data_IF_647973581482
#
_entry.id   IF_647973581482
#
_cell.length_a   1.000
_cell.length_b   1.000
_cell.length_c   1.000
_cell.angle_alpha   90.00
_cell.angle_beta   90.00
_cell.angle_gamma   90.00
#
_symmetry.space_group_name_H-M   'P 1'
#
loop_
_entity.id
_entity.type
_entity.pdbx_description
1 polymer ?
#
# COMPACT_ATOMS: atom_id res chain seq x y z
N UNK A 1 0.88 -32.14 -5.75
CA UNK A 1 -0.09 -31.20 -5.37
C UNK A 1 -0.47 -29.98 -7.07
N UNK A 2 0.41 -30.21 -7.72
CA UNK A 2 -0.49 -29.99 -9.19
C UNK A 2 -1.40 -30.66 -9.97
N UNK A 3 -1.09 -31.85 -9.65
CA UNK A 3 -2.34 -32.83 -10.37
C UNK A 3 -2.93 -33.62 -9.04
N UNK A 4 -2.59 -33.74 -7.94
CA UNK A 4 -2.79 -34.44 -7.21
C UNK A 4 -4.05 -33.97 -6.33
N UNK A 5 -4.00 -32.58 -6.18
CA UNK A 5 -5.11 -32.03 -5.31
C UNK A 5 -4.44 -31.91 -3.90
N UNK A 6 -5.27 -32.09 -2.99
CA UNK A 6 -4.67 -31.60 -1.35
C UNK A 6 -4.63 -32.60 -0.85
N UNK A 7 -3.27 -33.50 -0.30
CA UNK A 7 -2.81 -34.70 -0.11
C UNK A 7 -1.93 -34.31 1.52
N UNK A 8 -2.20 -35.54 2.67
CA UNK A 8 -1.39 -35.69 3.98
C UNK A 8 -0.01 -35.60 3.68
N UNK A 9 0.40 -35.45 4.30
CA UNK A 9 2.33 -36.09 4.40
C UNK A 9 2.82 -37.37 3.74
N UNK A 10 1.92 -38.10 4.48
CA UNK A 10 2.20 -39.70 3.85
C UNK A 10 1.88 -39.81 3.00
N UNK A 11 0.54 -39.51 2.36
CA UNK A 11 0.40 -39.20 0.43
C UNK A 11 1.81 -38.83 -0.01
N UNK A 12 1.98 -37.66 0.42
CA UNK A 12 2.99 -37.16 -0.53
C UNK A 12 4.33 -37.60 -0.41
N UNK A 13 4.98 -38.41 0.81
CA UNK A 13 5.97 -39.18 1.07
C UNK A 13 5.91 -40.74 -0.10
N UNK A 14 4.48 -41.05 -0.49
CA UNK A 14 4.34 -42.11 -0.93
C UNK A 14 4.27 -42.00 -2.76
N UNK A 15 3.99 -40.33 -2.90
CA UNK A 15 3.71 -40.19 -4.31
C UNK A 15 5.23 -39.40 -4.75
N UNK A 16 5.93 -38.89 -3.61
CA UNK A 16 7.59 -38.82 -4.08
C UNK A 16 8.55 -39.47 -4.36
N UNK A 17 8.22 -40.67 -3.86
CA UNK A 17 9.08 -41.91 -3.39
C UNK A 17 10.31 -41.86 -2.50
N UNK A 18 10.33 -40.04 -1.85
CA UNK A 18 11.10 -39.78 -1.06
C UNK A 18 11.18 -40.01 0.34
N UNK A 19 12.39 -39.76 0.92
CA UNK A 19 13.04 -39.83 2.54
C UNK A 19 11.60 -38.78 3.27
N UNK A 20 10.97 -39.20 4.18
CA UNK A 20 10.19 -38.25 5.46
C UNK A 20 10.95 -36.74 5.57
N UNK A 21 12.10 -36.72 5.89
CA UNK A 21 13.01 -35.55 6.24
C UNK A 21 13.14 -34.83 5.20
N UNK A 22 13.36 -35.19 3.78
CA UNK A 22 13.28 -34.38 2.65
C UNK A 22 11.96 -34.14 2.54
N UNK A 23 10.82 -35.02 2.57
CA UNK A 23 9.77 -34.03 2.51
C UNK A 23 9.42 -32.56 3.41
N UNK A 24 9.81 -32.93 4.92
CA UNK A 24 9.94 -31.94 5.32
C UNK A 24 10.31 -31.11 5.05
N UNK A 25 11.79 -31.18 4.66
CA UNK A 25 12.23 -29.77 4.04
C UNK A 25 12.03 -28.90 2.91
N UNK A 26 11.07 -29.49 1.88
CA UNK A 26 10.89 -29.11 0.68
C UNK A 26 9.60 -28.46 0.85
N UNK A 27 8.85 -28.88 2.14
CA UNK A 27 7.54 -28.66 2.28
C UNK A 27 8.20 -27.12 3.53
N UNK A 28 8.79 -27.26 4.08
CA UNK A 28 9.39 -25.35 4.55
C UNK A 28 9.80 -25.00 3.53
N UNK A 29 10.42 -25.17 3.18
CA UNK A 29 10.75 -24.04 1.79
C UNK A 29 10.11 -23.49 1.39
N UNK A 30 8.84 -24.41 0.66
CA UNK A 30 7.84 -24.29 -0.37
C UNK A 30 6.73 -23.25 0.48
N UNK A 31 6.42 -23.63 1.63
CA UNK A 31 5.54 -22.91 2.53
C UNK A 31 6.33 -21.50 3.02
N UNK A 32 7.72 -21.20 3.19
CA UNK A 32 8.51 -20.38 3.46
C UNK A 32 8.47 -19.22 1.91
N UNK A 33 8.27 -19.62 0.90
CA UNK A 33 8.09 -18.86 -0.19
C UNK A 33 6.30 -18.82 -0.49
N UNK A 34 5.45 -18.97 0.16
CA UNK A 34 4.26 -18.97 0.26
C UNK A 34 3.44 -19.58 -0.96
N UNK A 35 3.96 -20.91 -1.75
CA UNK A 35 4.15 -21.37 -2.88
C UNK A 35 2.55 -22.39 -2.02
N UNK A 36 2.65 -22.82 -0.53
CA UNK A 36 1.49 -24.00 -0.50
C UNK A 36 1.67 -23.55 1.36
N UNK A 37 -0.02 -24.44 1.07
CA UNK A 37 -0.83 -23.89 2.98
C UNK A 37 -1.13 -25.96 3.37
N UNK A 38 -1.13 -25.72 4.31
CA UNK A 38 -1.64 -26.70 5.01
C UNK A 38 -3.52 -26.42 5.82
N UNK A 39 -4.14 -27.32 6.06
CA UNK A 39 -5.26 -26.85 6.52
C UNK A 39 -5.62 -27.29 7.93
N UNK A 40 -4.76 -27.81 8.89
CA UNK A 40 -4.85 -28.05 9.96
C UNK A 40 -3.84 -26.66 10.65
N UNK A 41 -4.19 -26.41 11.93
CA UNK A 41 -3.64 -25.43 12.72
C UNK A 41 -2.05 -25.81 13.31
N UNK A 42 -1.44 -27.33 13.27
CA UNK A 42 -0.23 -27.74 13.84
C UNK A 42 0.94 -27.25 13.51
N UNK A 43 1.21 -26.85 12.27
CA UNK A 43 2.19 -26.14 11.64
C UNK A 43 2.36 -24.80 11.88
N UNK A 44 1.18 -24.35 12.41
CA UNK A 44 1.18 -22.53 12.46
C UNK A 44 1.54 -21.99 13.86
N UNK A 45 1.31 -23.30 14.83
CA UNK A 45 1.82 -23.07 16.28
C UNK A 45 3.15 -22.70 16.49
N UNK A 46 3.93 -23.10 15.64
CA UNK A 46 5.49 -23.03 15.86
C UNK A 46 6.31 -22.03 15.14
N UNK A 47 5.39 -21.55 13.75
CA UNK A 47 5.97 -19.91 13.06
C UNK A 47 5.92 -19.23 13.84
N UNK A 48 4.61 -19.06 14.77
CA UNK A 48 4.75 -17.77 15.48
C UNK A 48 5.62 -17.92 16.77
N UNK A 49 6.24 -18.97 17.34
CA UNK A 49 7.01 -18.70 18.72
C UNK A 49 8.45 -18.20 17.87
N UNK A 50 9.09 -17.27 17.19
CA UNK A 50 9.85 -15.97 16.91
C UNK A 50 10.15 -15.18 18.27
N UNK A 51 10.89 -16.01 19.25
CA UNK A 51 10.71 -15.81 20.63
C UNK A 51 12.20 -16.51 21.11
N UNK A 52 13.59 -15.87 21.72
CA UNK A 52 14.71 -15.42 21.86
C UNK A 52 14.85 -16.89 22.51
N UNK A 53 16.80 -17.15 22.10
CA UNK A 53 17.16 -18.44 22.80
C UNK A 53 16.61 -18.94 24.34
N UNK A 54 16.89 -19.96 23.93
CA UNK A 54 17.72 -21.06 25.40
C UNK A 54 17.92 -22.19 24.30
N UNK A 55 19.69 -22.38 24.44
CA UNK A 55 20.24 -23.91 24.03
C UNK A 55 19.86 -24.48 25.15
N UNK A 56 18.83 -25.62 25.01
CA UNK A 56 19.03 -26.32 26.30
C UNK A 56 19.52 -28.20 25.37
N UNK A 57 20.59 -28.83 25.94
CA UNK A 57 20.42 -29.73 25.90
C UNK A 57 19.28 -30.67 25.43
N UNK A 58 19.47 -31.93 24.72
CA UNK A 58 18.43 -32.51 24.14
C UNK A 58 18.01 -32.84 22.48
N UNK A 59 18.49 -34.44 22.46
CA UNK A 59 18.72 -34.60 20.76
C UNK A 59 16.99 -34.86 19.89
N UNK A 60 15.82 -34.14 20.87
CA UNK A 60 14.68 -34.29 20.12
C UNK A 60 14.10 -32.96 18.78
N UNK A 61 14.74 -32.45 18.51
CA UNK A 61 14.00 -31.01 17.68
C UNK A 61 14.10 -31.61 16.06
N UNK A 62 14.17 -32.83 15.23
CA UNK A 62 14.03 -33.69 14.15
C UNK A 62 12.77 -34.43 14.41
N UNK A 63 12.26 -34.66 15.25
CA UNK A 63 11.80 -36.07 15.00
C UNK A 63 10.10 -35.11 15.91
N UNK A 64 10.31 -33.89 16.45
CA UNK A 64 9.06 -33.35 16.90
C UNK A 64 8.43 -32.02 15.75
N UNK A 65 9.22 -31.78 14.95
CA UNK A 65 9.17 -30.91 13.90
C UNK A 65 8.65 -31.88 12.85
N UNK A 66 9.07 -33.40 12.41
CA UNK A 66 8.44 -34.31 11.31
C UNK A 66 6.83 -34.19 11.84
N UNK A 67 7.19 -34.63 13.43
CA UNK A 67 5.76 -35.24 13.91
C UNK A 67 4.82 -34.17 13.61
N UNK A 68 4.98 -33.04 13.59
CA UNK A 68 4.08 -31.63 13.50
C UNK A 68 3.86 -31.23 11.98
N UNK A 69 4.49 -31.36 11.10
CA UNK A 69 4.44 -31.48 9.87
C UNK A 69 3.54 -32.23 8.80
N UNK A 70 3.75 -33.67 9.73
CA UNK A 70 2.86 -34.32 9.28
C UNK A 70 0.96 -34.27 10.14
N UNK A 71 0.85 -33.40 11.39
CA UNK A 71 -0.26 -33.61 11.90
C UNK A 71 -0.63 -32.11 11.70
N UNK A 72 0.08 -31.60 10.19
CA UNK A 72 -0.50 -30.20 10.19
C UNK A 72 -1.47 -30.47 9.11
N UNK A 73 -1.72 -31.05 8.42
CA UNK A 73 -3.48 -32.24 8.10
C UNK A 73 -2.78 -32.27 6.20
N UNK A 74 -3.81 -31.30 5.41
CA UNK A 74 -3.30 -32.09 3.90
C UNK A 74 -3.13 -30.63 3.60
N UNK A 75 -1.77 -30.81 2.95
CA UNK A 75 -1.14 -29.98 1.85
C UNK A 75 -1.99 -29.62 0.56
N UNK A 76 -1.84 -28.47 0.03
CA UNK A 76 -2.33 -28.09 -0.67
C UNK A 76 -1.61 -26.98 -1.54
N UNK A 77 -1.57 -26.77 -2.69
CA UNK A 77 -1.02 -25.53 -3.44
C UNK A 77 -1.79 -24.21 -3.62
N UNK A 78 -1.44 -23.63 -2.63
CA UNK A 78 -1.52 -21.90 -3.05
C UNK A 78 -1.83 -22.00 -4.78
N UNK A 79 -2.98 -21.53 -5.06
CA UNK A 79 -3.04 -21.46 -6.77
C UNK A 79 -2.90 -19.68 -6.39
N UNK A 80 -2.38 -19.24 -7.45
CA UNK A 80 -2.72 -17.68 -7.55
C UNK A 80 -3.68 -17.68 -7.59
N UNK A 81 -4.61 -16.55 -7.14
CA UNK A 81 -6.17 -16.30 -6.79
C UNK A 81 -6.07 -15.94 -8.15
N UNK A 82 -6.63 -16.51 -9.51
CA UNK A 82 -7.12 -15.40 -10.62
C UNK A 82 -7.86 -14.77 -10.63
N UNK A 83 -7.47 -13.34 -10.38
CA UNK A 83 -8.27 -12.04 -9.88
C UNK A 83 -9.76 -12.32 -10.53
N UNK A 84 -10.21 -13.03 -8.93
CA UNK A 84 -11.97 -12.56 -8.87
C UNK A 84 -12.07 -11.39 -8.21
N UNK A 85 -12.46 -10.95 -9.00
CA UNK A 85 -12.86 -9.23 -8.50
C UNK A 85 -13.41 -9.00 -7.08
N UNK A 86 -12.66 -8.37 -6.49
CA UNK A 86 -12.71 -7.64 -5.44
C UNK A 86 -11.79 -7.78 -3.81
N UNK A 87 -10.57 -9.05 -4.16
CA UNK A 87 -9.08 -8.85 -3.01
C UNK A 87 -8.37 -9.50 -3.72
N UNK A 88 -7.33 -9.37 -3.94
CA UNK A 88 -5.85 -9.45 -4.43
C UNK A 88 -5.12 -9.66 -3.30
N UNK A 89 -4.50 -10.45 -2.74
CA UNK A 89 -3.18 -10.10 -2.17
C UNK A 89 -2.13 -11.53 -2.52
N UNK A 90 -1.18 -11.06 -3.27
CA UNK A 90 -0.44 -11.65 -3.06
C UNK A 90 0.13 -11.66 -4.04
N UNK A 91 1.91 -10.70 -3.80
CA UNK A 91 2.66 -9.90 -5.36
C UNK A 91 2.32 -8.53 -5.23
N UNK A 92 3.48 -7.61 -5.03
CA UNK A 92 3.46 -6.30 -5.40
C UNK A 92 3.64 -6.64 -7.05
N UNK A 93 2.75 -6.31 -7.29
CA UNK A 93 2.90 -5.94 -9.07
C UNK A 93 3.78 -4.56 -9.62
N UNK A 94 4.15 -4.17 -9.17
CA UNK A 94 5.64 -3.02 -9.13
C UNK A 94 6.86 -3.38 -8.30
N UNK A 95 7.61 -3.25 -8.54
CA UNK A 95 9.18 -3.38 -7.76
C UNK A 95 9.15 -2.40 -6.58
N UNK A 96 10.26 -2.48 -5.86
CA UNK A 96 9.89 -1.77 -4.87
C UNK A 96 10.24 -0.42 -4.98
N UNK A 97 11.62 -0.54 -6.00
CA UNK A 97 12.19 0.65 -6.46
C UNK A 97 11.32 1.66 -7.16
N UNK A 98 10.44 0.97 -7.83
CA UNK A 98 9.33 1.52 -8.78
C UNK A 98 8.15 2.24 -7.68
N UNK A 99 7.75 1.38 -6.67
CA UNK A 99 6.54 2.59 -5.41
C UNK A 99 7.43 3.27 -4.64
N UNK A 100 8.55 3.11 -4.27
CA UNK A 100 9.20 4.10 -3.48
C UNK A 100 9.61 5.50 -4.09
N UNK A 101 9.82 5.37 -5.22
CA UNK A 101 10.00 6.20 -7.06
C UNK A 101 9.27 7.16 -6.56
N UNK A 102 7.83 6.24 -6.96
CA UNK A 102 6.53 7.07 -6.89
C UNK A 102 6.31 7.53 -5.63
N UNK A 103 6.13 7.08 -4.38
CA UNK A 103 6.04 7.60 -3.13
C UNK A 103 6.44 8.60 -3.04
N UNK A 104 7.71 8.77 -3.21
CA UNK A 104 8.31 10.32 -2.88
C UNK A 104 7.98 11.04 -3.77
N UNK A 105 7.74 10.85 -5.37
CA UNK A 105 7.23 12.42 -5.65
C UNK A 105 6.06 12.31 -5.30
N UNK A 106 5.19 11.32 -4.84
CA UNK A 106 3.92 12.12 -4.55
C UNK A 106 4.53 12.83 -2.93
N UNK A 107 4.81 12.58 -2.28
CA UNK A 107 5.42 13.38 -1.43
C UNK A 107 6.08 14.68 -1.36
N UNK A 108 7.13 14.65 -2.65
CA UNK A 108 7.16 15.85 -2.79
C UNK A 108 6.36 16.92 -3.28
N UNK A 109 5.40 16.20 -4.24
CA UNK A 109 4.45 17.51 -5.24
C UNK A 109 3.47 18.09 -3.66
N UNK A 110 2.54 16.62 -2.88
CA UNK A 110 1.56 17.71 -2.12
C UNK A 110 2.22 17.25 -1.24
N UNK A 111 3.13 17.54 -0.33
CA UNK A 111 3.28 17.28 1.25
C UNK A 111 3.10 16.57 1.94
N UNK A 112 1.87 16.50 1.65
CA UNK A 112 1.06 15.27 2.64
C UNK A 112 0.15 14.51 1.54
N UNK A 113 0.37 13.00 1.98
CA UNK A 113 -0.30 12.24 0.93
C UNK A 113 -1.30 11.26 1.33
N UNK A 114 -2.58 10.86 1.16
CA UNK A 114 -3.45 10.16 1.75
C UNK A 114 -4.56 9.73 0.22
N UNK A 115 -5.10 8.07 0.34
CA UNK A 115 -5.62 8.04 -0.53
C UNK A 115 -7.07 8.67 -1.71
N UNK A 116 -7.58 9.30 -0.70
CA UNK A 116 -8.63 10.46 -1.91
C UNK A 116 -7.73 11.59 -2.25
N UNK A 117 -6.52 12.02 -1.83
CA UNK A 117 -5.67 13.20 -2.95
C UNK A 117 -5.49 12.19 -3.60
N UNK A 118 -4.84 11.18 -4.58
CA UNK A 118 -4.02 10.66 -5.43
C UNK A 118 -5.34 10.23 -6.20
N UNK A 119 -6.62 10.10 -5.87
CA UNK A 119 -7.46 9.71 -6.66
C UNK A 119 -7.87 10.68 -8.44
N UNK A 120 -7.32 11.38 -8.38
CA UNK A 120 -7.26 12.06 -10.11
C UNK A 120 -5.85 11.51 -10.83
N UNK A 121 -4.92 11.10 -9.66
CA UNK A 121 -3.64 10.98 -10.72
C UNK A 121 -3.49 9.71 -10.87
N UNK A 122 -3.57 9.33 -12.22
CA UNK A 122 -3.45 8.31 -12.82
C UNK A 122 -2.73 8.32 -14.10
N UNK A 123 -2.10 7.21 -14.37
CA UNK A 123 -2.00 5.88 -13.81
C UNK A 123 -1.57 5.53 -12.37
N UNK A 124 -1.72 5.35 -10.98
CA UNK A 124 -1.19 5.26 -10.23
C UNK A 124 -1.13 3.08 -9.70
N UNK A 125 -0.23 2.65 -9.08
CA UNK A 125 0.02 1.59 -8.02
C UNK A 125 -1.22 1.48 -7.21
N UNK A 126 -1.98 0.48 -6.76
CA UNK A 126 -2.62 0.49 -5.74
C UNK A 126 -2.36 0.75 -4.80
N UNK A 127 -3.33 1.73 -3.94
CA UNK A 127 -2.71 2.13 -2.96
C UNK A 127 -1.75 1.58 -1.71
N UNK A 128 -2.90 0.19 -1.44
CA UNK A 128 -1.88 -0.55 -0.86
C UNK A 128 -0.77 -1.07 -0.49
N UNK A 129 -0.12 -0.84 -1.74
CA UNK A 129 1.28 -1.22 -2.40
C UNK A 129 1.85 0.06 -2.01
N UNK A 130 1.47 1.10 -2.49
CA UNK A 130 1.99 2.58 -1.38
C UNK A 130 2.40 2.82 -0.46
N UNK A 131 1.04 2.17 0.63
CA UNK A 131 1.11 1.79 2.00
C UNK A 131 2.45 0.90 2.65
N UNK A 132 2.70 -0.07 2.06
CA UNK A 132 3.89 -0.87 2.30
C UNK A 132 5.13 0.09 2.32
N UNK A 133 5.13 0.72 0.82
CA UNK A 133 6.34 2.22 1.30
C UNK A 133 6.35 3.04 2.03
N UNK A 134 4.86 3.10 2.28
CA UNK A 134 5.16 4.39 2.85
C UNK A 134 5.25 4.33 4.93
N UNK A 135 4.90 3.02 5.17
CA UNK A 135 5.41 2.30 6.20
C UNK A 135 6.82 2.38 6.59
N UNK A 136 7.49 1.94 5.34
CA UNK A 136 8.76 1.79 5.88
C UNK A 136 9.84 2.87 5.79
N UNK A 137 9.05 3.97 5.05
CA UNK A 137 9.78 5.26 5.06
C UNK A 137 9.67 6.02 6.43
N UNK A 138 8.41 5.68 7.24
CA UNK A 138 8.11 5.74 8.59
C UNK A 138 8.58 5.11 9.77
N UNK A 139 9.47 4.35 9.51
CA UNK A 139 9.90 3.39 10.08
C UNK A 139 11.14 3.88 10.25
N UNK A 140 11.78 4.34 8.74
CA UNK A 140 13.12 5.23 8.52
C UNK A 140 13.38 6.48 8.87
N UNK A 141 12.06 6.58 10.00
CA UNK A 141 12.18 8.02 10.57
C UNK A 141 11.68 9.43 9.02
N UNK A 142 12.09 8.68 7.58
CA UNK A 142 11.69 9.79 6.48
C UNK A 142 10.24 10.32 6.35
N UNK A 143 9.20 9.97 6.78
CA UNK A 143 7.97 10.53 6.65
C UNK A 143 7.03 10.24 8.08
N UNK A 144 6.39 11.14 8.27
CA UNK A 144 5.45 10.75 9.23
C UNK A 144 3.82 10.56 9.36
N UNK A 145 3.50 9.30 9.96
CA UNK A 145 2.26 8.85 9.44
C UNK A 145 1.72 9.45 11.06
N UNK A 146 0.19 9.66 9.98
CA UNK A 146 -0.67 10.79 11.45
C UNK A 146 -2.04 10.79 10.47
N UNK A 147 -2.77 12.10 10.94
CA UNK A 147 -3.81 12.68 10.63
C UNK A 147 -3.78 14.10 10.63
N UNK A 148 -2.71 15.02 9.40
CA UNK A 148 -2.93 16.32 8.81
C UNK A 148 -4.15 17.01 8.36
N UNK A 149 -4.50 16.64 7.43
CA UNK A 149 -6.04 17.04 6.98
C UNK A 149 -7.19 16.53 7.68
N UNK A 150 -8.31 17.36 8.06
CA UNK A 150 -9.66 16.95 8.34
C UNK A 150 -10.16 16.32 7.26
N UNK A 151 -11.41 15.94 7.68
CA UNK A 151 -12.41 15.67 7.21
C UNK A 151 -12.16 13.80 5.87
N UNK A 152 -11.05 13.31 5.97
CA UNK A 152 -10.18 12.05 5.57
C UNK A 152 -10.26 11.45 6.30
N UNK A 153 -10.94 10.20 6.08
CA UNK A 153 -10.67 8.58 7.18
C UNK A 153 -9.40 8.27 6.39
N UNK A 154 -8.74 7.25 7.10
CA UNK A 154 -7.64 6.27 6.73
C UNK A 154 -6.13 7.06 7.07
N UNK A 155 -5.36 6.32 6.95
CA UNK A 155 -3.94 6.69 6.63
C UNK A 155 -3.19 7.52 6.24
N UNK A 156 -2.64 8.85 6.40
CA UNK A 156 -1.81 10.20 5.85
C UNK A 156 -0.56 9.74 6.42
N UNK A 157 0.19 10.03 5.29
CA UNK A 157 1.76 10.62 5.40
C UNK A 157 2.00 12.02 5.20
N UNK A 158 3.06 12.58 5.58
CA UNK A 158 3.63 13.70 5.40
C UNK A 158 5.01 13.41 5.29
N UNK A 159 5.34 14.00 4.62
CA UNK A 159 7.35 15.10 4.93
C UNK A 159 7.04 15.80 6.58
N UNK A 160 8.30 15.35 6.99
CA UNK A 160 8.23 16.28 8.31
C UNK A 160 8.21 17.84 7.79
N UNK A 161 8.87 17.87 7.10
CA UNK A 161 8.87 19.88 6.66
C UNK A 161 7.48 20.30 6.26
N UNK A 162 7.21 19.96 5.63
CA UNK A 162 5.65 20.17 5.03
C UNK A 162 4.70 20.02 6.49
N UNK A 163 4.78 19.46 7.29
CA UNK A 163 3.70 19.25 8.76
C UNK A 163 4.05 20.25 9.42
N UNK A 164 5.46 20.88 9.52
CA UNK A 164 6.06 22.29 9.74
C UNK A 164 5.48 23.70 9.24
N UNK A 165 5.41 23.72 8.15
CA UNK A 165 4.87 25.08 6.82
C UNK A 165 3.44 24.74 7.27
N UNK A 166 2.63 23.38 7.40
CA UNK A 166 1.17 23.45 7.45
C UNK A 166 0.79 24.38 9.00
N UNK A 167 1.60 24.08 10.30
CA UNK A 167 1.18 24.98 11.34
C UNK A 167 1.85 25.85 11.37
N UNK A 168 2.49 26.30 10.58
CA UNK A 168 3.13 27.86 10.06
C UNK A 168 2.05 28.38 9.35
N UNK A 169 1.73 28.15 8.42
CA UNK A 169 0.47 28.48 7.57
C UNK A 169 -1.15 28.68 8.61
N UNK A 170 -1.38 27.74 9.15
CA UNK A 170 -2.56 27.58 9.94
C UNK A 170 -2.73 29.00 11.10
N UNK A 171 -1.28 29.18 11.23
CA UNK A 171 -1.45 30.39 12.56
C UNK A 171 -1.53 32.19 11.90
N UNK A 172 -1.22 31.56 10.45
CA UNK A 172 -1.58 33.10 9.41
C UNK A 172 -2.70 33.10 8.97
N UNK A 173 -3.05 34.93 8.89
CA UNK A 173 -4.35 35.04 8.32
C UNK A 173 -4.14 34.84 7.04
N UNK A 174 -5.63 34.10 6.10
CA UNK A 174 -5.25 34.40 5.17
C UNK A 174 -5.26 36.00 4.29
N UNK A 175 -4.71 35.76 3.10
CA UNK A 175 -4.02 36.79 2.58
C UNK A 175 -5.24 37.89 1.66
N UNK A 176 -5.89 36.82 1.00
CA UNK A 176 -6.94 36.85 0.36
C UNK A 176 -6.01 36.88 -1.25
N UNK A 177 -5.30 37.24 -1.57
CA UNK A 177 -4.67 36.85 -2.98
C UNK A 177 -4.83 35.57 -3.20
N UNK A 178 -5.95 35.62 -4.63
CA UNK A 178 -6.34 34.57 -5.38
C UNK A 178 -4.90 34.11 -6.08
N UNK A 179 -5.02 32.27 -5.83
CA UNK A 179 -3.91 31.74 -6.96
C UNK A 179 -4.26 31.07 -7.68
N UNK A 180 -3.95 30.94 -9.29
CA UNK A 180 -4.58 30.30 -9.94
C UNK A 180 -3.04 29.33 -10.58
N UNK A 181 -4.68 28.13 -10.79
CA UNK A 181 -4.14 26.78 -11.33
C UNK A 181 -4.84 26.27 -12.35
N UNK A 182 -3.83 26.00 -13.23
CA UNK A 182 -4.41 25.00 -14.51
C UNK A 182 -5.48 23.92 -13.69
N UNK A 183 -6.53 23.54 -14.63
CA UNK A 183 -7.46 22.36 -14.00
C UNK A 183 -6.66 21.44 -14.89
N UNK A 184 -5.90 21.25 -15.96
CA UNK A 184 -5.16 20.20 -15.77
C UNK A 184 -4.32 19.63 -15.07
N UNK A 185 -3.75 20.33 -14.21
CA UNK A 185 -3.07 20.44 -13.07
C UNK A 185 -2.97 19.60 -12.02
N UNK A 186 -2.56 18.38 -11.27
CA UNK A 186 -2.39 17.38 -10.40
C UNK A 186 -3.21 18.08 -9.42
N UNK A 187 -2.64 19.59 -8.88
CA UNK A 187 -2.73 20.22 -7.70
C UNK A 187 -4.41 20.68 -8.00
N UNK A 188 -5.29 20.77 -9.05
CA UNK A 188 -6.78 20.48 -9.05
C UNK A 188 -7.38 19.73 -8.19
N UNK A 189 -7.59 19.78 -6.50
CA UNK A 189 -8.21 19.64 -5.88
C UNK A 189 -9.32 19.96 -5.24
N UNK A 190 -10.09 20.28 -6.31
CA UNK A 190 -11.09 20.98 -6.41
C UNK A 190 -12.32 19.78 -6.37
N UNK A 191 -13.02 19.79 -5.16
CA UNK A 191 -14.05 18.70 -4.95
C UNK A 191 -13.33 17.18 -4.38
N UNK A 192 -12.22 17.80 -3.82
CA UNK A 192 -11.78 16.81 -2.82
C UNK A 192 -11.22 17.56 -1.78
N UNK A 193 -10.38 18.34 -2.00
CA UNK A 193 -9.94 19.18 -0.47
C UNK A 193 -10.76 20.07 0.00
N UNK A 194 -11.62 20.71 -0.77
CA UNK A 194 -12.85 21.93 -0.98
C UNK A 194 -13.91 21.55 -0.74
N UNK A 195 -15.05 21.55 -0.66
CA UNK A 195 -16.25 21.48 -0.66
C UNK A 195 -16.74 22.32 -2.16
N UNK A 196 -18.02 21.34 -2.60
CA UNK A 196 -18.62 21.27 -3.67
C UNK A 196 -18.31 20.72 -5.04
N UNK A 197 -18.67 20.92 -6.40
CA UNK A 197 -18.07 19.84 -7.36
C UNK A 197 -16.67 19.80 -7.60
N UNK A 198 -16.53 18.48 -8.42
CA UNK A 198 -15.19 18.36 -9.09
C UNK A 198 -15.04 19.21 -10.36
N UNK A 199 -13.82 20.45 -10.26
CA UNK A 199 -13.61 20.54 -11.59
C UNK A 199 -12.99 19.94 -12.08
N UNK A 200 -13.26 19.31 -13.80
CA UNK A 200 -12.65 18.75 -14.65
C UNK A 200 -11.39 19.13 -15.27
N UNK A 201 -10.65 18.28 -15.14
CA UNK A 201 -9.34 18.65 -15.96
C UNK A 201 -8.86 18.88 -17.08
N UNK A 202 -9.55 19.82 -17.97
CA UNK A 202 -9.20 20.02 -19.25
C UNK A 202 -8.43 21.21 -19.48
N UNK A 203 -7.79 20.65 -20.59
CA UNK A 203 -6.41 21.91 -20.81
C UNK A 203 -7.36 23.22 -21.58
N UNK A 204 -6.44 24.21 -20.69
CA UNK A 204 -7.06 25.36 -21.35
C UNK A 204 -8.47 26.26 -20.23
N UNK A 205 -8.47 25.09 -19.14
CA UNK A 205 -9.29 25.94 -18.10
C UNK A 205 -8.61 25.69 -17.21
N UNK A 206 -9.27 27.14 -15.84
CA UNK A 206 -8.12 27.60 -14.52
C UNK A 206 -8.94 27.29 -13.29
N UNK A 207 -8.47 26.89 -12.24
CA UNK A 207 -9.39 26.77 -10.84
C UNK A 207 -8.74 28.32 -9.85
N UNK A 208 -9.65 28.50 -9.43
CA UNK A 208 -9.02 29.86 -8.69
C UNK A 208 -9.14 29.74 -7.30
N UNK A 209 -8.05 29.88 -6.64
CA UNK A 209 -7.78 29.26 -5.32
C UNK A 209 -7.83 30.95 -4.27
N UNK A 210 -8.39 30.78 -2.80
CA UNK A 210 -8.57 32.23 -2.33
C UNK A 210 -8.86 31.54 -0.95
N UNK A 211 -7.61 31.78 -0.17
CA UNK A 211 -7.41 31.32 1.39
C UNK A 211 -7.84 30.08 1.28
N UNK A 212 -7.35 29.22 0.31
CA UNK A 212 -7.34 27.77 0.42
C UNK A 212 -8.90 26.98 0.01
N UNK A 213 -10.12 28.25 -0.16
CA UNK A 213 -11.23 27.72 -0.55
C UNK A 213 -11.47 27.59 -2.24
N UNK A 214 -11.85 27.58 -3.02
CA UNK A 214 -12.43 27.51 -4.62
C UNK A 214 -13.36 28.84 -4.87
N UNK A 215 -12.94 29.53 -5.41
CA UNK A 215 -13.61 30.74 -5.74
C UNK A 215 -13.69 30.87 -7.05
N UNK A 216 -15.30 31.01 -7.12
CA UNK A 216 -15.61 30.99 -8.48
C UNK A 216 -15.59 32.37 -9.24
N UNK A 217 -16.12 33.54 -8.32
CA UNK A 217 -15.27 34.46 -8.88
C UNK A 217 -14.21 35.14 -9.21
N UNK A 218 -13.52 34.62 -9.45
CA UNK A 218 -12.24 34.35 -10.87
C UNK A 218 -12.53 34.38 -11.75
N UNK A 219 -13.58 33.09 -12.11
CA UNK A 219 -13.28 32.63 -13.68
C UNK A 219 -14.20 33.89 -14.35
N UNK A 220 -15.12 34.99 -13.87
CA UNK A 220 -15.62 36.22 -14.51
C UNK A 220 -14.03 37.35 -14.57
N UNK A 221 -13.41 37.17 -13.58
CA UNK A 221 -12.13 38.21 -13.74
C UNK A 221 -10.85 38.06 -14.89
N UNK A 222 -10.95 36.63 -14.57
CA UNK A 222 -10.07 35.74 -16.28
C UNK A 222 -10.54 35.93 -17.72
N UNK A 223 -11.92 35.89 -17.59
CA UNK A 223 -12.58 35.89 -18.84
C UNK A 223 -12.57 37.35 -19.39
N UNK A 224 -12.07 38.38 -18.52
CA UNK A 224 -12.14 39.78 -18.84
C UNK A 224 -10.63 39.92 -19.35
N UNK A 225 -9.66 39.17 -19.44
CA UNK A 225 -8.29 39.26 -19.63
C UNK A 225 -8.08 38.34 -20.72
N UNK A 226 -9.13 37.52 -21.30
CA UNK A 226 -8.70 36.90 -22.70
C UNK A 226 -9.20 38.26 -23.91
N UNK A 227 -7.99 39.03 -24.18
CA UNK A 227 -7.89 39.64 -25.18
C UNK A 227 -7.91 38.85 -26.40
N UNK A 228 -9.16 39.57 -27.25
CA UNK A 228 -9.71 38.66 -28.65
C UNK A 228 -8.02 38.94 -29.55
N UNK A 229 -7.75 37.74 -30.41
CA UNK A 229 -7.13 37.80 -31.30
C UNK A 229 -6.04 37.21 -30.84
N UNK A 230 -4.68 35.96 -31.65
CA UNK A 230 -4.99 36.36 -33.39
C UNK A 230 -5.24 34.58 -33.47
#
# INVERSE_FOLDING_TARGET
>A
LDTGGALFHEELVAECGMLPSHVDLALTELVGWGLITADGFAAFRRSSHGGTRRRGFGGGRRATRASALAQAGRWSRLRPLAATAGTPVRFPTHTLETLEAIARTLLRRYGVVFKALIAREAPLPPWRELLYVFWRLEAQGEVLGGRFVAGFSGEQFARPEAVGLLRTLARQPGRGEPRILSAADPLNLAGILTPGERVPAFPGRHVYYRDGQVDPSGEAAGSLHRAPGS
#
